data_IF_524545208293
#
_entry.id   IF_524545208293
#
_cell.length_a   1.000
_cell.length_b   1.000
_cell.length_c   1.000
_cell.angle_alpha   90.00
_cell.angle_beta   90.00
_cell.angle_gamma   90.00
#
_symmetry.space_group_name_H-M   'P 1'
#
loop_
_entity.id
_entity.type
_entity.pdbx_description
1 polymer ?
#
# COMPACT_ATOMS: atom_id res chain seq x y z
N UNK A 1 7.91 -16.14 20.96
CA UNK A 1 6.31 -15.95 20.25
C UNK A 1 7.27 -16.93 18.99
N UNK A 2 6.06 -18.03 18.26
CA UNK A 2 6.81 -18.92 17.62
C UNK A 2 6.87 -18.03 15.62
N UNK A 3 7.49 -18.70 15.34
CA UNK A 3 7.59 -17.85 14.16
C UNK A 3 6.72 -18.65 12.94
N UNK A 4 5.51 -17.58 12.04
CA UNK A 4 4.02 -17.84 11.45
C UNK A 4 4.77 -19.17 10.47
N UNK A 5 4.66 -20.47 10.44
CA UNK A 5 4.66 -21.22 9.45
C UNK A 5 4.02 -20.65 7.69
N UNK A 6 3.01 -20.10 8.26
CA UNK A 6 2.10 -19.78 6.76
C UNK A 6 3.34 -18.54 5.71
N UNK A 7 2.92 -18.63 4.55
CA UNK A 7 3.87 -17.70 3.63
C UNK A 7 3.03 -16.57 3.80
N UNK A 8 3.43 -15.36 3.66
CA UNK A 8 3.02 -14.07 3.91
C UNK A 8 1.88 -14.01 3.32
N UNK A 9 1.62 -14.35 2.39
CA UNK A 9 0.69 -14.68 1.18
C UNK A 9 -0.38 -15.06 1.53
N UNK A 10 -0.39 -16.10 2.43
CA UNK A 10 -1.59 -17.04 2.86
C UNK A 10 -1.94 -16.39 4.48
N UNK A 11 -1.25 -15.13 4.71
CA UNK A 11 -1.14 -14.38 5.75
C UNK A 11 -2.31 -13.50 5.66
N UNK A 12 -2.29 -12.94 4.12
CA UNK A 12 -2.93 -11.70 3.77
C UNK A 12 -4.71 -12.38 3.43
N UNK A 13 -5.33 -11.77 4.11
CA UNK A 13 -6.85 -12.58 3.88
C UNK A 13 -7.54 -11.62 2.60
N UNK A 14 -7.95 -12.22 2.01
CA UNK A 14 -9.13 -11.76 0.61
C UNK A 14 -10.44 -11.00 0.98
N UNK A 15 -10.53 -10.01 1.09
CA UNK A 15 -11.69 -9.49 1.82
C UNK A 15 -12.56 -8.67 0.33
N UNK A 16 -13.81 -9.21 -0.39
CA UNK A 16 -14.13 -8.34 -1.06
C UNK A 16 -15.11 -7.17 -0.03
N UNK A 17 -15.46 -6.13 -1.09
CA UNK A 17 -16.13 -5.25 -0.78
C UNK A 17 -17.30 -4.28 -1.19
N UNK A 18 -18.57 -4.59 -1.47
CA UNK A 18 -19.41 -4.05 -2.33
C UNK A 18 -19.85 -2.15 -2.13
N UNK A 19 -19.51 -1.90 -3.01
CA UNK A 19 -19.88 -0.25 -3.14
C UNK A 19 -20.86 0.14 -3.77
N UNK A 20 -21.72 1.43 -3.74
CA UNK A 20 -22.69 1.58 -4.66
C UNK A 20 -22.47 2.62 -6.02
N UNK A 21 -22.88 1.76 -7.12
CA UNK A 21 -22.84 2.36 -8.13
C UNK A 21 -21.46 3.74 -8.66
N UNK A 22 -22.47 4.87 -7.82
CA UNK A 22 -21.48 6.39 -8.09
C UNK A 22 -20.41 6.19 -7.50
N UNK A 23 -20.66 5.35 -6.18
CA UNK A 23 -19.02 5.26 -5.06
C UNK A 23 -17.88 4.57 -6.01
N UNK A 24 -18.41 3.20 -6.51
CA UNK A 24 -17.71 2.56 -7.54
C UNK A 24 -16.80 3.30 -8.90
N UNK A 25 -17.68 4.35 -9.24
CA UNK A 25 -17.48 4.94 -10.62
C UNK A 25 -16.38 5.64 -9.87
N UNK A 26 -16.47 6.56 -9.04
CA UNK A 26 -15.92 7.67 -8.63
C UNK A 26 -14.32 7.44 -7.95
N UNK A 27 -14.05 6.02 -7.48
CA UNK A 27 -12.80 5.07 -7.18
C UNK A 27 -12.10 4.62 -8.21
N UNK A 28 -12.83 4.12 -9.16
CA UNK A 28 -12.21 3.66 -11.04
C UNK A 28 -11.94 5.11 -11.07
N UNK A 29 -12.32 6.17 -12.06
CA UNK A 29 -11.80 7.40 -11.86
C UNK A 29 -10.73 8.13 -11.27
N UNK A 30 -10.82 7.95 -10.08
CA UNK A 30 -9.40 8.04 -9.27
C UNK A 30 -8.25 7.32 -9.34
N UNK A 31 -8.60 6.06 -9.58
CA UNK A 31 -7.45 4.77 -10.03
C UNK A 31 -7.00 5.04 -11.31
N UNK A 32 -7.59 5.44 -12.16
CA UNK A 32 -7.24 5.66 -13.58
C UNK A 32 -6.57 6.71 -13.63
N UNK A 33 -6.80 7.52 -13.03
CA UNK A 33 -6.11 9.27 -12.77
C UNK A 33 -4.32 9.24 -11.76
N UNK A 34 -4.57 8.32 -11.31
CA UNK A 34 -3.11 7.79 -10.51
C UNK A 34 -2.35 6.53 -10.62
N UNK A 35 -3.00 5.75 -11.59
CA UNK A 35 -2.40 4.76 -12.02
C UNK A 35 -2.55 3.22 -11.45
N UNK A 36 -3.52 3.65 -10.23
CA UNK A 36 -3.09 2.81 -9.24
C UNK A 36 -4.15 1.95 -9.13
N UNK A 37 -4.22 0.26 -8.93
CA UNK A 37 -5.02 -0.62 -8.99
C UNK A 37 -6.15 -0.56 -7.57
N UNK A 38 -7.46 -0.38 -7.94
CA UNK A 38 -8.63 -0.68 -6.81
C UNK A 38 -8.35 -1.02 -5.29
N UNK A 39 -7.16 -2.14 -5.14
CA UNK A 39 -6.56 -2.95 -4.67
C UNK A 39 -6.03 -2.34 -3.44
N UNK A 40 -5.20 -1.35 -3.98
CA UNK A 40 -4.12 -0.89 -3.51
C UNK A 40 -4.83 0.65 -3.04
N UNK A 41 -5.65 1.07 -3.54
CA UNK A 41 -6.38 2.42 -3.60
C UNK A 41 -7.16 2.05 -2.00
N UNK A 42 -7.57 0.93 -2.09
CA UNK A 42 -8.58 1.09 -0.75
C UNK A 42 -7.52 0.56 0.34
N UNK A 43 -6.71 0.14 0.12
CA UNK A 43 -5.56 -0.21 1.56
C UNK A 43 -4.97 1.14 1.99
N UNK A 44 -4.36 1.91 1.02
CA UNK A 44 -4.21 3.24 1.26
C UNK A 44 -5.55 3.97 1.89
N UNK A 45 -6.58 4.10 1.67
CA UNK A 45 -7.53 4.55 1.70
C UNK A 45 -8.07 4.01 3.51
N UNK A 46 -7.74 3.15 3.45
CA UNK A 46 -7.85 2.15 5.14
C UNK A 46 -6.86 2.53 6.00
N UNK A 47 -5.76 3.05 5.69
CA UNK A 47 -4.65 3.38 6.70
C UNK A 47 -4.77 5.02 6.78
N UNK A 48 -4.93 6.00 6.10
CA UNK A 48 -5.37 6.89 5.49
C UNK A 48 -6.40 7.22 6.88
N UNK A 49 -7.85 6.13 7.10
CA UNK A 49 -8.80 6.59 7.84
C UNK A 49 -8.29 5.92 8.96
N UNK A 50 -7.74 5.05 8.83
CA UNK A 50 -7.07 4.71 10.89
C UNK A 50 -6.11 5.99 11.32
N UNK A 51 -5.38 6.64 10.19
CA UNK A 51 -4.40 7.65 11.01
C UNK A 51 -5.58 8.76 10.86
N UNK A 52 -6.83 9.06 11.18
CA UNK A 52 -7.53 10.06 10.93
C UNK A 52 -7.40 11.53 9.89
N UNK A 53 -6.77 10.81 8.67
CA UNK A 53 -6.36 11.82 7.68
C UNK A 53 -7.36 11.70 6.30
N UNK A 54 -7.54 12.71 5.66
CA UNK A 54 -8.07 12.50 4.38
C UNK A 54 -6.88 12.16 3.78
N UNK A 55 -7.82 10.79 2.38
CA UNK A 55 -6.96 10.54 1.40
C UNK A 55 -6.07 11.06 0.43
N UNK A 56 -4.93 11.44 0.66
CA UNK A 56 -3.78 11.96 -0.48
C UNK A 56 -3.21 10.51 -1.45
N UNK A 57 -3.88 10.72 -2.07
CA UNK A 57 -2.98 9.67 -2.82
C UNK A 57 -1.60 10.20 -3.29
N UNK A 58 -1.48 11.24 -3.67
CA UNK A 58 -0.26 11.88 -4.14
C UNK A 58 1.10 11.75 -3.18
N UNK A 59 0.49 12.44 -2.11
CA UNK A 59 1.59 12.01 -1.31
C UNK A 59 2.08 10.85 -0.64
N UNK A 60 0.76 10.01 -0.30
CA UNK A 60 1.65 8.67 0.15
C UNK A 60 2.01 8.17 -0.73
N UNK A 61 1.49 7.98 -2.10
CA UNK A 61 2.44 7.57 -3.29
C UNK A 61 3.76 7.92 -3.35
N UNK A 62 4.24 9.32 -3.38
CA UNK A 62 5.41 9.28 -2.54
C UNK A 62 6.05 9.28 -1.73
N UNK A 63 5.55 9.07 -0.70
CA UNK A 63 6.27 8.31 0.74
C UNK A 63 6.69 6.92 0.07
N UNK A 64 5.73 6.27 -0.45
CA UNK A 64 6.23 5.04 -0.50
C UNK A 64 7.40 4.56 -1.53
N UNK A 65 7.60 5.52 -3.05
CA UNK A 65 8.66 5.71 -3.15
C UNK A 65 9.95 6.09 -2.89
N UNK A 66 10.15 6.80 -2.10
CA UNK A 66 11.15 7.51 -1.00
C UNK A 66 11.20 6.49 0.32
N UNK A 67 10.53 5.65 0.76
CA UNK A 67 10.79 4.57 1.56
C UNK A 67 11.38 3.10 0.85
N UNK A 68 11.07 3.25 -0.14
CA UNK A 68 11.82 2.07 -1.08
C UNK A 68 12.99 2.51 -1.73
N UNK A 69 13.35 3.94 -1.93
CA UNK A 69 14.60 4.06 -2.40
C UNK A 69 15.78 4.02 -0.86
N UNK A 70 14.79 4.27 -0.32
CA UNK A 70 15.41 4.44 1.39
C UNK A 70 15.84 2.83 1.68
N UNK A 71 15.49 1.92 1.66
CA UNK A 71 15.30 0.64 1.69
C UNK A 71 16.34 -0.06 0.88
N UNK A 72 16.46 0.42 -0.37
CA UNK A 72 17.35 -0.07 -1.23
C UNK A 72 19.00 0.36 -0.85
N UNK A 73 19.35 1.76 -0.48
CA UNK A 73 20.21 2.20 0.08
C UNK A 73 20.45 1.61 1.37
N UNK A 74 19.86 1.50 2.66
CA UNK A 74 19.87 0.26 3.35
C UNK A 74 20.45 -0.82 3.51
N UNK A 75 19.85 -1.40 2.30
CA UNK A 75 20.12 -3.03 1.67
C UNK A 75 21.16 -2.55 1.16
N UNK A 76 21.65 -2.03 0.49
CA UNK A 76 23.01 -1.70 -0.20
C UNK A 76 24.32 -1.34 0.57
N UNK A 77 23.99 -0.71 1.55
CA UNK A 77 24.76 -0.17 2.35
C UNK A 77 25.59 -1.37 3.65
N UNK A 78 24.58 -2.39 3.93
CA UNK A 78 24.67 -3.25 4.71
C UNK A 78 25.56 -4.56 3.95
N UNK A 79 25.12 -4.70 2.83
CA UNK A 79 25.62 -5.72 1.99
C UNK A 79 27.18 -5.36 1.90
N UNK A 80 27.26 -4.39 1.36
CA UNK A 80 28.43 -3.72 1.12
C UNK A 80 29.52 -3.85 2.91
N UNK A 81 29.44 -3.44 3.87
CA UNK A 81 29.77 -3.30 4.90
C UNK A 81 30.01 -4.66 5.36
N UNK A 82 29.41 -5.36 5.28
CA UNK A 82 29.04 -7.20 5.65
C UNK A 82 30.43 -7.91 4.97
N UNK A 83 31.44 -7.29 4.22
CA UNK A 83 32.45 -7.86 4.30
C UNK A 83 33.91 -7.60 5.64
#
# INVERSE_FOLDING_TARGET
MARPTKSLVEQCEKITIRFARPQAEKIAEECLKSGVRPGQYLRMAGIAFSDHKYLDLKTMMQLVVDETIRLRRDFNDAVVEGE
#
